data_IF_167119094643
#
_entry.id   IF_167119094643
#
_cell.length_a   1.000
_cell.length_b   1.000
_cell.length_c   1.000
_cell.angle_alpha   90.00
_cell.angle_beta   90.00
_cell.angle_gamma   90.00
#
_symmetry.space_group_name_H-M   'P 1'
#
loop_
_entity.id
_entity.type
_entity.pdbx_description
1 polymer ?
#
# COMPACT_ATOMS: atom_id res chain seq x y z
N UNK A 1 29.67 -8.85 37.34
CA UNK A 1 30.50 -7.26 37.40
C UNK A 1 30.06 -6.80 38.52
N UNK A 2 31.27 -6.18 39.37
CA UNK A 2 31.33 -5.41 40.43
C UNK A 2 31.42 -4.19 40.37
N UNK A 3 29.95 -3.32 40.56
CA UNK A 3 29.63 -2.14 40.89
C UNK A 3 30.91 -1.10 41.67
N UNK A 4 32.06 -0.78 41.06
CA UNK A 4 32.96 0.33 42.32
C UNK A 4 31.76 1.15 42.68
N UNK A 5 31.51 0.83 43.88
CA UNK A 5 30.62 1.60 44.84
C UNK A 5 31.51 2.81 45.39
N UNK A 6 31.80 4.32 44.75
CA UNK A 6 32.32 4.65 45.79
C UNK A 6 31.80 4.94 47.35
N UNK A 7 32.89 5.08 47.78
CA UNK A 7 32.46 5.07 49.43
C UNK A 7 32.88 6.54 49.81
N UNK A 8 31.56 7.17 50.60
CA UNK A 8 32.01 8.41 50.99
C UNK A 8 32.77 8.80 51.93
N UNK A 9 33.67 9.85 51.88
CA UNK A 9 35.00 9.98 52.45
C UNK A 9 34.17 10.54 54.14
N UNK A 10 34.73 10.25 55.28
CA UNK A 10 33.89 10.79 56.42
C UNK A 10 35.19 11.89 56.92
N UNK A 11 34.93 12.81 57.46
CA UNK A 11 35.54 14.53 57.88
C UNK A 11 36.37 15.37 56.94
N UNK A 12 36.56 15.43 56.11
CA UNK A 12 37.34 16.12 55.10
C UNK A 12 35.98 16.96 53.90
N UNK A 13 35.81 18.20 53.66
CA UNK A 13 35.02 18.99 52.97
C UNK A 13 35.57 19.22 51.52
N UNK A 14 36.48 18.88 51.11
CA UNK A 14 37.41 18.49 49.55
C UNK A 14 37.41 17.26 49.34
N UNK A 15 37.00 16.32 50.51
CA UNK A 15 37.06 14.71 49.84
C UNK A 15 35.54 14.79 49.74
N UNK A 16 34.50 15.45 50.64
CA UNK A 16 33.11 15.00 49.96
C UNK A 16 32.37 15.63 49.01
N UNK A 17 33.27 17.01 48.38
CA UNK A 17 32.68 17.68 47.12
C UNK A 17 34.07 16.67 46.07
N UNK A 18 34.63 16.17 45.83
CA UNK A 18 35.12 14.55 44.72
C UNK A 18 34.18 13.82 44.87
N UNK A 19 33.99 13.32 46.10
CA UNK A 19 32.51 12.06 45.90
C UNK A 19 31.51 12.97 45.28
N UNK A 20 30.84 13.90 45.25
CA UNK A 20 29.71 14.39 44.91
C UNK A 20 29.35 14.47 43.64
N UNK A 21 30.87 15.15 42.78
CA UNK A 21 30.95 15.38 41.84
C UNK A 21 31.23 14.06 40.98
N UNK A 22 31.92 13.32 41.57
CA UNK A 22 32.45 11.33 40.52
C UNK A 22 31.03 10.73 40.18
N UNK A 23 29.98 10.59 41.96
CA UNK A 23 28.47 10.13 41.68
C UNK A 23 27.69 10.83 40.64
N UNK A 24 27.37 12.08 40.73
CA UNK A 24 26.67 13.02 39.56
C UNK A 24 27.33 12.71 38.03
N UNK A 25 28.26 12.96 37.98
CA UNK A 25 29.16 12.55 36.62
C UNK A 25 28.33 10.66 36.25
N UNK A 26 28.29 9.99 37.60
CA UNK A 26 28.35 8.48 36.94
C UNK A 26 27.08 8.70 36.78
N UNK A 27 26.14 9.01 37.57
CA UNK A 27 24.67 8.90 37.01
C UNK A 27 24.15 9.81 35.58
N UNK A 28 24.64 10.72 35.05
CA UNK A 28 24.92 11.62 34.05
C UNK A 28 25.45 10.63 32.92
N UNK A 29 26.42 9.67 32.85
CA UNK A 29 27.19 9.02 32.36
C UNK A 29 25.82 7.31 31.90
N UNK A 30 25.28 7.01 33.24
CA UNK A 30 23.96 6.30 32.76
C UNK A 30 22.40 6.81 31.92
N UNK A 31 22.42 7.82 32.68
CA UNK A 31 21.42 8.88 31.82
C UNK A 31 21.56 9.27 30.79
N UNK A 32 22.95 9.39 30.41
CA UNK A 32 22.84 9.25 28.98
C UNK A 32 23.58 8.30 28.07
N UNK A 33 23.59 6.70 28.77
CA UNK A 33 23.72 5.61 27.71
C UNK A 33 21.76 5.12 27.80
N UNK A 34 21.06 5.85 28.76
CA UNK A 34 19.77 5.60 28.51
C UNK A 34 18.52 6.38 27.46
N UNK A 35 19.52 7.83 27.06
CA UNK A 35 18.87 8.36 26.07
C UNK A 35 19.78 7.80 24.98
N UNK A 36 20.61 7.41 24.18
CA UNK A 36 21.32 6.81 23.09
C UNK A 36 20.35 5.37 23.32
N UNK A 37 20.12 4.86 24.15
CA UNK A 37 19.44 3.85 23.74
C UNK A 37 17.98 3.77 23.59
N UNK A 38 17.01 4.77 24.11
CA UNK A 38 16.26 5.24 23.79
C UNK A 38 15.42 5.92 22.37
N UNK A 39 17.01 6.29 22.17
CA UNK A 39 17.21 7.65 20.36
C UNK A 39 16.91 6.19 19.41
N UNK A 40 17.75 5.06 19.68
CA UNK A 40 18.30 3.70 18.56
C UNK A 40 16.69 3.13 18.96
N UNK A 41 16.04 3.03 20.24
CA UNK A 41 15.00 1.88 19.87
C UNK A 41 13.42 2.83 18.97
N UNK A 42 13.99 4.30 18.82
CA UNK A 42 13.01 5.05 18.39
C UNK A 42 13.48 4.99 16.72
N UNK A 43 14.74 5.03 16.56
CA UNK A 43 15.05 4.77 15.10
C UNK A 43 15.28 3.55 14.07
N UNK A 44 14.74 2.45 15.09
CA UNK A 44 14.27 1.39 14.45
C UNK A 44 12.88 0.96 14.25
N UNK A 45 12.27 1.49 15.63
CA UNK A 45 10.42 1.49 15.22
C UNK A 45 10.09 2.76 13.94
N UNK A 46 10.91 3.93 13.92
CA UNK A 46 10.28 4.60 12.43
C UNK A 46 10.54 3.81 11.16
N UNK A 47 12.01 3.03 11.43
CA UNK A 47 12.34 2.83 10.22
C UNK A 47 11.53 1.55 9.44
N UNK A 48 10.93 0.61 10.43
CA UNK A 48 9.80 -0.48 10.78
C UNK A 48 8.55 0.04 10.02
N UNK A 49 7.96 0.92 10.77
CA UNK A 49 6.82 1.64 10.40
C UNK A 49 7.14 2.02 8.72
N UNK A 50 7.92 2.87 8.37
CA UNK A 50 8.05 3.49 6.93
C UNK A 50 8.38 1.89 6.19
N UNK A 51 8.90 1.03 6.84
CA UNK A 51 9.00 -0.10 5.54
C UNK A 51 7.85 -0.82 5.20
N UNK A 52 6.86 -0.98 6.72
CA UNK A 52 5.24 -1.49 6.38
C UNK A 52 5.02 -1.19 5.68
N UNK A 53 4.52 0.61 6.24
CA UNK A 53 3.94 1.75 5.19
C UNK A 53 3.80 1.15 3.55
N UNK A 54 5.28 1.32 3.15
CA UNK A 54 5.70 0.95 1.84
C UNK A 54 5.22 -0.36 1.24
N UNK A 55 5.37 -1.82 2.31
CA UNK A 55 4.58 -2.73 1.57
C UNK A 55 3.30 -2.62 1.38
N UNK A 56 2.52 -2.45 2.31
CA UNK A 56 1.14 -2.10 2.44
C UNK A 56 0.65 -1.40 0.84
N UNK A 57 1.21 -0.33 1.44
CA UNK A 57 1.34 0.76 -0.17
C UNK A 57 1.20 0.11 -1.63
N UNK A 58 2.73 -0.76 -1.28
CA UNK A 58 3.00 -1.24 -2.78
C UNK A 58 2.08 -2.95 -3.19
N UNK A 59 1.37 -3.46 -2.14
CA UNK A 59 0.18 -4.37 -1.85
C UNK A 59 -1.15 -3.82 -2.46
N UNK A 60 -1.41 -2.54 -1.77
CA UNK A 60 -2.89 -1.81 -2.62
C UNK A 60 -2.51 -1.50 -3.74
N UNK A 61 -1.45 -1.14 -4.84
CA UNK A 61 -1.39 -0.96 -5.56
C UNK A 61 -1.63 -1.96 -6.47
N UNK A 62 -0.72 -3.45 -6.23
CA UNK A 62 -0.86 -4.15 -7.41
C UNK A 62 -2.55 -4.70 -6.78
N UNK A 63 -3.08 -4.43 -6.45
CA UNK A 63 -4.67 -5.18 -5.84
C UNK A 63 -5.46 -3.84 -6.81
N UNK A 64 -5.20 -3.01 -6.29
CA UNK A 64 -6.06 -2.10 -7.18
C UNK A 64 -5.72 -1.97 -9.11
N UNK A 65 -4.52 -2.26 -9.83
CA UNK A 65 -3.91 -2.70 -10.90
C UNK A 65 -4.99 -4.21 -11.38
N UNK A 66 -4.95 -5.32 -10.57
CA UNK A 66 -5.84 -6.35 -10.63
C UNK A 66 -7.07 -6.08 -10.85
N UNK A 67 -8.09 -5.33 -10.27
CA UNK A 67 -9.67 -4.91 -10.49
C UNK A 67 -9.81 -3.90 -11.47
N UNK A 68 -8.59 -3.37 -11.81
CA UNK A 68 -8.66 -2.63 -12.94
C UNK A 68 -8.33 -3.30 -13.99
N UNK A 69 -8.04 -4.44 -14.15
CA UNK A 69 -8.00 -5.12 -15.07
C UNK A 69 -9.35 -5.91 -15.68
N UNK A 70 -9.57 -6.47 -14.43
CA UNK A 70 -11.02 -7.72 -14.20
C UNK A 70 -11.39 -6.59 -14.87
N UNK A 71 -12.25 -5.56 -14.02
CA UNK A 71 -13.36 -4.33 -14.74
C UNK A 71 -12.91 -4.17 -16.24
N UNK A 72 -11.75 -3.95 -17.04
CA UNK A 72 -11.98 -4.09 -18.00
C UNK A 72 -12.40 -5.26 -19.31
N UNK A 73 -11.64 -6.21 -18.82
CA UNK A 73 -12.34 -7.87 -19.20
C UNK A 73 -13.64 -7.49 -18.97
N UNK A 74 -14.44 -7.60 -17.77
CA UNK A 74 -15.65 -7.66 -17.63
C UNK A 74 -16.24 -6.46 -18.94
N UNK A 75 -15.83 -5.22 -19.26
CA UNK A 75 -16.29 -3.88 -20.00
C UNK A 75 -16.44 -5.12 -21.45
N UNK A 76 -15.11 -5.65 -21.57
CA UNK A 76 -14.96 -5.83 -23.03
C UNK A 76 -15.94 -7.49 -23.41
N UNK A 77 -15.84 -7.99 -22.58
CA UNK A 77 -17.41 -8.95 -22.84
C UNK A 77 -18.65 -8.41 -22.80
N UNK A 78 -19.22 -7.75 -22.02
CA UNK A 78 -20.37 -6.77 -21.75
C UNK A 78 -20.58 -5.75 -23.21
N UNK A 79 -19.38 -5.65 -24.24
CA UNK A 79 -19.60 -4.75 -25.36
C UNK A 79 -19.53 -6.08 -26.08
N UNK A 80 -18.88 -7.06 -26.26
CA UNK A 80 -19.10 -8.48 -27.15
C UNK A 80 -20.50 -8.92 -27.19
N UNK A 81 -21.05 -8.92 -25.68
CA UNK A 81 -22.39 -9.72 -26.24
C UNK A 81 -23.43 -8.88 -26.26
N UNK A 82 -23.72 -7.37 -26.44
CA UNK A 82 -23.96 -6.16 -26.82
C UNK A 82 -24.24 -6.61 -28.15
N UNK A 83 -22.72 -6.52 -28.70
CA UNK A 83 -22.68 -6.68 -30.38
C UNK A 83 -23.40 -7.79 -30.85
N UNK A 84 -23.08 -8.95 -30.41
CA UNK A 84 -23.48 -10.34 -30.89
C UNK A 84 -25.35 -10.23 -30.61
N UNK A 85 -25.77 -9.24 -29.56
CA UNK A 85 -27.57 -9.77 -29.90
C UNK A 85 -27.90 -8.59 -30.59
N UNK A 86 -27.09 -7.49 -30.67
CA UNK A 86 -27.70 -6.45 -31.87
C UNK A 86 -27.49 -7.01 -32.93
N UNK A 87 -26.42 -7.97 -33.57
CA UNK A 87 -26.45 -8.38 -34.79
C UNK A 87 -27.56 -9.67 -34.86
N UNK A 88 -27.55 -10.64 -34.00
CA UNK A 88 -28.67 -11.37 -33.88
C UNK A 88 -30.31 -10.85 -34.13
N UNK A 89 -30.13 -9.47 -32.99
CA UNK A 89 -32.18 -8.90 -33.70
C UNK A 89 -31.82 -8.55 -35.01
N UNK A 90 -30.81 -7.55 -35.76
CA UNK A 90 -31.10 -7.32 -36.98
C UNK A 90 -30.84 -8.32 -38.16
N UNK A 91 -30.51 -9.62 -37.91
CA UNK A 91 -30.68 -10.77 -38.57
C UNK A 91 -31.77 -10.79 -38.75
N UNK A 92 -32.65 -11.32 -37.78
CA UNK A 92 -33.89 -11.46 -37.93
C UNK A 92 -34.70 -10.58 -38.23
N UNK A 93 -34.75 -9.30 -38.14
CA UNK A 93 -35.46 -8.41 -38.77
C UNK A 93 -34.79 -8.15 -40.43
N UNK A 94 -34.27 -8.70 -40.68
CA UNK A 94 -33.23 -8.57 -42.00
C UNK A 94 -34.44 -9.68 -42.86
N UNK A 95 -34.44 -10.79 -42.34
CA UNK A 95 -35.15 -12.12 -42.93
C UNK A 95 -36.83 -11.75 -42.86
N UNK A 96 -37.43 -10.82 -41.74
CA UNK A 96 -38.61 -10.52 -41.83
C UNK A 96 -39.39 -9.72 -42.87
N UNK A 97 -38.15 -8.11 -43.06
CA UNK A 97 -38.46 -7.67 -43.55
C UNK A 97 -37.72 -7.55 -45.54
N UNK A 98 -36.93 -9.36 -45.87
CA UNK A 98 -36.53 -9.67 -46.91
C UNK A 98 -38.11 -10.46 -47.68
N UNK A 99 -39.13 -10.99 -46.08
CA UNK A 99 -40.25 -11.49 -46.43
C UNK A 99 -40.94 -10.70 -47.18
N UNK A 100 -41.20 -9.95 -46.55
CA UNK A 100 -42.64 -8.81 -46.94
C UNK A 100 -41.76 -8.06 -48.30
N UNK A 101 -40.48 -7.52 -48.62
CA UNK A 101 -40.37 -7.02 -49.78
C UNK A 101 -40.50 -8.20 -50.76
N UNK A 102 -40.07 -9.22 -51.15
CA UNK A 102 -40.24 -10.48 -52.09
C UNK A 102 -41.77 -10.44 -52.12
N UNK A 103 -42.44 -10.97 -51.28
CA UNK A 103 -44.09 -10.71 -51.38
C UNK A 103 -44.20 -9.39 -52.53
N UNK A 104 -43.93 -8.58 -51.99
CA UNK A 104 -44.30 -7.64 -53.23
C UNK A 104 -43.17 -6.92 -53.82
N UNK A 105 -42.33 -7.99 -55.36
CA UNK A 105 -41.97 -8.12 -55.87
C UNK A 105 -40.44 -7.44 -55.78
N UNK A 106 -40.14 -6.50 -54.48
CA UNK A 106 -38.70 -5.65 -54.44
C UNK A 106 -37.99 -6.33 -53.73
N UNK A 107 -36.75 -6.04 -53.46
CA UNK A 107 -35.64 -6.71 -52.63
C UNK A 107 -34.75 -5.95 -52.14
N UNK A 108 -33.33 -5.96 -50.91
CA UNK A 108 -32.46 -4.89 -50.31
C UNK A 108 -31.84 -4.85 -51.91
N UNK A 109 -31.42 -3.74 -51.65
CA UNK A 109 -30.31 -3.02 -52.55
C UNK A 109 -28.92 -3.97 -52.00
N UNK A 110 -28.26 -4.31 -52.65
CA UNK A 110 -27.01 -5.34 -52.79
C UNK A 110 -25.94 -4.45 -53.10
N UNK A 111 -25.54 -3.67 -52.81
CA UNK A 111 -23.98 -2.92 -53.09
C UNK A 111 -22.76 -3.60 -52.64
N UNK A 112 -21.93 -4.25 -54.19
CA UNK A 112 -20.96 -5.39 -54.02
C UNK A 112 -19.77 -3.82 -53.60
N UNK A 113 -19.15 -3.89 -52.37
CA UNK A 113 -18.35 -3.13 -52.16
C UNK A 113 -17.28 -4.39 -52.19
#
# INVERSE_FOLDING_TARGET
MEANRLVKPRGHQTGENVYNFMSREAELREARRAVEENNRIMAVSKWAQSSEAKVQRAKLLREAKSRAAELRDLSRELKARRTARLRDLYDRETLEVQAELHSRGLAFATHNV
#
